data_IF_431343525472
#
_entry.id   IF_431343525472
#
_cell.length_a   1.000
_cell.length_b   1.000
_cell.length_c   1.000
_cell.angle_alpha   90.00
_cell.angle_beta   90.00
_cell.angle_gamma   90.00
#
_symmetry.space_group_name_H-M   'P 1'
#
loop_
_entity.id
_entity.type
_entity.pdbx_description
1 polymer ?
#
# COMPACT_ATOMS: atom_id res chain seq x y z
N UNK A 1 11.28 -15.19 -1.78
CA UNK A 1 9.78 -15.22 -2.39
C UNK A 1 9.44 -14.87 -3.58
N UNK A 2 8.16 -15.32 -4.83
CA UNK A 2 8.33 -14.89 -5.52
C UNK A 2 6.74 -14.45 -5.75
N UNK A 3 6.38 -14.50 -7.43
CA UNK A 3 4.96 -13.60 -7.37
C UNK A 3 3.69 -14.13 -6.86
N UNK A 4 3.82 -15.39 -6.77
CA UNK A 4 2.18 -15.89 -5.78
C UNK A 4 1.98 -15.42 -4.31
N UNK A 5 3.37 -15.22 -3.72
CA UNK A 5 3.56 -14.29 -2.33
C UNK A 5 3.05 -12.78 -2.48
N UNK A 6 3.35 -12.07 -3.18
CA UNK A 6 2.82 -10.72 -3.59
C UNK A 6 1.00 -10.80 -4.37
N UNK A 7 0.76 -11.82 -4.26
CA UNK A 7 -0.74 -11.89 -4.74
C UNK A 7 -1.45 -11.70 -3.45
N UNK A 8 -1.33 -13.42 -2.57
CA UNK A 8 -1.43 -13.42 -1.90
C UNK A 8 -1.89 -12.09 -0.74
N UNK A 9 -0.35 -11.85 -0.81
CA UNK A 9 0.09 -10.77 0.11
C UNK A 9 -1.10 -9.43 0.03
N UNK A 10 -1.47 -9.08 -1.41
CA UNK A 10 -1.47 -7.52 -2.11
C UNK A 10 -3.59 -8.32 -1.92
N UNK A 11 -4.22 -9.31 -2.28
CA UNK A 11 -5.29 -9.83 -1.52
C UNK A 11 -5.51 -9.21 -0.16
N UNK A 12 -4.87 -10.09 0.71
CA UNK A 12 -5.01 -9.72 2.16
C UNK A 12 -4.99 -8.21 2.74
N UNK A 13 -3.91 -7.39 2.17
CA UNK A 13 -3.79 -5.96 2.52
C UNK A 13 -4.50 -5.21 1.90
N UNK A 14 -5.02 -5.76 0.64
CA UNK A 14 -6.70 -4.93 -0.49
C UNK A 14 -7.96 -4.94 0.76
N UNK A 15 -8.23 -6.45 1.23
CA UNK A 15 -8.91 -6.45 1.87
C UNK A 15 -8.91 -5.81 3.04
N UNK A 16 -8.18 -5.48 4.26
CA UNK A 16 -7.87 -4.73 5.09
C UNK A 16 -8.07 -3.16 4.78
N UNK A 17 -7.51 -2.64 3.95
CA UNK A 17 -8.09 -1.29 3.30
C UNK A 17 -8.96 -1.34 2.52
N UNK A 18 -9.87 -2.41 1.93
CA UNK A 18 -11.06 -1.89 1.93
C UNK A 18 -11.71 -2.12 3.34
N UNK A 19 -11.64 -2.77 4.14
CA UNK A 19 -12.59 -2.60 5.14
C UNK A 19 -12.42 -1.67 6.28
N UNK A 20 -10.73 -1.11 6.07
CA UNK A 20 -10.59 0.59 7.08
C UNK A 20 -11.11 1.35 5.78
N UNK A 21 -11.26 1.45 4.74
CA UNK A 21 -12.46 2.55 3.52
C UNK A 21 -13.93 2.24 4.40
N UNK A 22 -14.60 1.24 4.62
CA UNK A 22 -16.07 1.20 5.35
C UNK A 22 -15.73 1.65 6.95
N UNK A 23 -15.26 1.54 7.37
CA UNK A 23 -14.41 2.19 9.08
C UNK A 23 -14.02 3.83 8.96
N UNK A 24 -13.63 4.41 7.58
CA UNK A 24 -13.62 5.50 7.39
C UNK A 24 -14.94 6.41 7.25
N UNK A 25 -15.47 5.64 6.32
CA UNK A 25 -17.01 5.73 5.68
C UNK A 25 -17.68 6.51 6.96
N UNK A 26 -17.82 5.36 7.76
CA UNK A 26 -19.00 5.02 9.26
C UNK A 26 -18.28 6.18 10.10
N UNK A 27 -16.96 6.35 10.22
CA UNK A 27 -16.60 7.71 10.78
C UNK A 27 -16.96 9.09 10.25
N UNK A 28 -17.39 9.31 9.12
CA UNK A 28 -17.80 10.68 8.19
C UNK A 28 -18.68 10.93 8.32
N UNK A 29 -19.96 9.60 8.31
CA UNK A 29 -21.62 9.57 8.05
C UNK A 29 -22.52 9.07 9.30
N UNK A 30 -22.01 8.36 10.18
CA UNK A 30 -22.87 7.74 10.71
C UNK A 30 -22.04 7.66 12.33
N UNK A 31 -20.95 8.00 12.20
CA UNK A 31 -20.17 7.93 14.06
C UNK A 31 -21.07 9.35 14.61
N UNK A 32 -21.32 9.09 16.02
CA UNK A 32 -21.43 9.75 16.95
C UNK A 32 -19.99 10.82 17.17
N UNK A 33 -20.46 12.58 16.64
CA UNK A 33 -19.10 13.15 16.81
C UNK A 33 -18.53 13.67 15.28
N UNK A 34 -19.57 13.17 14.13
CA UNK A 34 -19.05 13.16 13.12
C UNK A 34 -18.93 14.41 11.98
N UNK A 35 -19.51 15.33 13.00
CA UNK A 35 -19.10 16.63 11.95
C UNK A 35 -17.55 17.08 12.37
N UNK A 36 -17.47 17.02 13.57
CA UNK A 36 -15.97 17.15 14.08
C UNK A 36 -15.30 16.54 12.80
N UNK A 37 -15.24 15.45 13.00
CA UNK A 37 -14.29 14.42 11.78
C UNK A 37 -14.77 14.85 10.27
N UNK A 38 -15.65 15.41 10.13
CA UNK A 38 -15.77 16.09 8.82
C UNK A 38 -14.80 17.56 8.84
N UNK A 39 -15.29 18.69 9.67
CA UNK A 39 -14.19 19.80 9.48
C UNK A 39 -12.91 19.17 9.49
N UNK A 40 -12.43 18.14 9.93
CA UNK A 40 -10.80 18.10 9.68
C UNK A 40 -10.33 17.56 8.69
N UNK A 41 -11.09 17.35 7.99
CA UNK A 41 -11.14 16.23 6.66
C UNK A 41 -9.79 16.48 5.26
N UNK A 42 -9.41 17.48 5.59
CA UNK A 42 -8.54 18.14 4.95
C UNK A 42 -6.60 18.25 5.49
N UNK A 43 -6.80 18.20 7.24
CA UNK A 43 -6.13 18.13 7.79
C UNK A 43 -5.95 17.13 9.06
N UNK A 44 -4.72 16.85 9.68
CA UNK A 44 -4.39 15.47 10.66
C UNK A 44 -4.95 14.43 10.22
N UNK A 45 -5.58 13.56 11.38
CA UNK A 45 -5.79 12.02 11.35
C UNK A 45 -6.60 11.78 10.14
N UNK A 46 -8.21 12.60 9.95
CA UNK A 46 -8.77 12.17 8.88
C UNK A 46 -8.33 12.31 7.29
N UNK A 47 -7.43 13.04 7.22
CA UNK A 47 -6.44 13.48 6.13
C UNK A 47 -5.38 12.28 5.86
N UNK A 48 -4.76 11.81 6.79
CA UNK A 48 -3.79 10.82 6.79
C UNK A 48 -3.79 9.50 6.87
N UNK A 49 -5.82 9.29 7.16
CA UNK A 49 -5.76 8.28 7.33
C UNK A 49 -6.75 7.77 6.28
N UNK A 50 -6.85 8.14 5.63
CA UNK A 50 -7.46 8.75 3.97
C UNK A 50 -6.22 8.33 2.81
N UNK A 51 -5.07 8.90 3.01
CA UNK A 51 -3.65 8.59 2.37
C UNK A 51 -3.58 7.45 2.75
N UNK A 52 -3.45 6.67 3.73
CA UNK A 52 -3.07 5.42 4.50
C UNK A 52 -3.96 4.14 3.59
N UNK A 53 -5.27 4.64 3.36
CA UNK A 53 -6.58 3.55 2.70
C UNK A 53 -6.39 3.43 1.32
N UNK A 54 -6.01 5.22 0.79
CA UNK A 54 -6.00 5.29 -1.00
C UNK A 54 -4.44 3.91 -1.51
N UNK A 55 -3.31 4.62 -0.54
CA UNK A 55 -2.66 4.30 -1.05
C UNK A 55 -2.06 2.65 -0.65
N UNK A 56 -2.64 2.33 0.28
CA UNK A 56 -2.81 0.76 0.98
C UNK A 56 -3.70 -0.19 0.20
N UNK A 57 -4.85 0.33 -0.79
CA UNK A 57 -5.38 -0.33 -1.74
C UNK A 57 -5.00 -0.56 -3.24
N UNK A 58 -4.18 0.74 -3.05
CA UNK A 58 -3.17 0.66 -4.81
C UNK A 58 -1.57 0.13 -4.71
N UNK A 59 -1.21 0.46 -3.53
CA UNK A 59 0.13 -0.66 -3.15
C UNK A 59 -0.21 -1.85 -3.36
N UNK A 60 -1.77 -2.92 -2.63
CA UNK A 60 -1.86 -3.97 -2.40
C UNK A 60 -2.12 -4.05 -4.49
N UNK A 61 -2.93 -3.76 -4.82
CA UNK A 61 -3.46 -3.65 -6.21
C UNK A 61 -1.88 -3.82 -6.97
N UNK A 62 -1.00 -3.30 -6.89
CA UNK A 62 0.49 -3.48 -7.35
C UNK A 62 0.99 -4.45 -7.04
N UNK A 63 0.94 -4.85 -6.12
CA UNK A 63 1.69 -6.11 -5.61
C UNK A 63 1.52 -7.72 -6.38
N UNK A 64 -0.22 -7.51 -6.66
CA UNK A 64 -1.21 -8.08 -7.12
C UNK A 64 -0.66 -8.28 -9.11
N UNK A 65 -0.71 -7.27 -9.27
CA UNK A 65 -0.14 -7.07 -10.97
C UNK A 65 1.55 -7.48 -10.78
N UNK A 66 2.33 -6.69 -10.28
CA UNK A 66 3.20 -7.35 -9.91
C UNK A 66 3.62 -8.81 -9.81
N UNK A 67 2.79 -9.44 -8.76
CA UNK A 67 3.05 -10.65 -8.59
C UNK A 67 2.18 -11.28 -9.68
N UNK A 68 1.32 -11.18 -10.60
CA UNK A 68 1.26 -11.83 -11.95
C UNK A 68 2.25 -11.78 -12.91
N UNK A 69 2.85 -10.76 -13.45
CA UNK A 69 3.73 -10.41 -13.88
C UNK A 69 4.90 -11.23 -14.09
N UNK A 70 5.56 -11.23 -12.45
CA UNK A 70 6.32 -11.84 -12.20
C UNK A 70 6.15 -13.91 -12.08
N UNK A 71 5.45 -14.23 -12.69
CA UNK A 71 4.91 -15.49 -12.26
C UNK A 71 4.58 -16.04 -14.07
N UNK A 72 3.74 -14.76 -14.87
CA UNK A 72 3.33 -15.16 -15.83
C UNK A 72 5.22 -14.88 -17.11
N UNK A 73 5.71 -13.79 -16.44
CA UNK A 73 7.12 -13.79 -17.41
C UNK A 73 8.40 -14.08 -16.43
N UNK A 74 8.24 -15.22 -15.89
CA UNK A 74 8.97 -15.68 -14.71
C UNK A 74 10.55 -16.06 -15.90
N UNK A 75 10.20 -16.44 -17.00
CA UNK A 75 11.57 -17.22 -17.83
C UNK A 75 12.20 -15.96 -18.36
N UNK A 76 11.67 -14.68 -18.70
CA UNK A 76 12.18 -13.45 -19.37
C UNK A 76 12.30 -12.50 -18.20
N UNK A 77 11.93 -12.55 -17.22
CA UNK A 77 12.11 -11.76 -16.31
C UNK A 77 13.39 -11.77 -15.33
N UNK A 78 14.69 -11.54 -15.60
CA UNK A 78 15.46 -11.62 -14.18
C UNK A 78 15.54 -10.74 -12.98
N UNK A 79 16.32 -10.97 -12.00
CA UNK A 79 15.77 -10.52 -10.68
C UNK A 79 14.69 -10.75 -10.33
N UNK A 80 13.58 -11.36 -10.46
CA UNK A 80 12.15 -11.59 -9.48
C UNK A 80 11.48 -11.59 -8.35
N UNK A 81 12.97 -12.32 -7.83
CA UNK A 81 13.16 -12.05 -6.06
C UNK A 81 13.09 -11.00 -5.50
N UNK A 82 14.20 -9.97 -5.99
CA UNK A 82 14.46 -8.33 -5.75
C UNK A 82 13.18 -7.46 -5.75
N UNK A 83 12.56 -7.98 -7.15
CA UNK A 83 11.24 -7.22 -7.41
C UNK A 83 10.48 -7.12 -6.70
N UNK A 84 10.28 -8.76 -6.50
CA UNK A 84 9.04 -9.20 -5.28
C UNK A 84 9.14 -9.02 -3.79
N UNK A 85 10.42 -8.94 -3.75
CA UNK A 85 10.94 -8.15 -2.14
C UNK A 85 10.43 -6.64 -1.98
N UNK A 86 11.10 -5.94 -2.89
CA UNK A 86 10.98 -4.45 -3.13
C UNK A 86 9.39 -4.15 -3.12
N UNK A 87 8.36 -4.84 -4.23
CA UNK A 87 6.82 -4.49 -4.01
C UNK A 87 6.30 -4.56 -2.34
N UNK A 88 7.04 -5.92 -2.17
CA UNK A 88 6.08 -6.34 -0.72
C UNK A 88 6.55 -5.44 0.59
N UNK A 89 8.32 -4.88 0.54
CA UNK A 89 8.49 -3.94 1.59
C UNK A 89 7.85 -2.51 1.15
N UNK A 90 7.47 -2.47 -0.04
CA UNK A 90 6.59 -0.90 -0.33
C UNK A 90 4.95 -0.84 0.48
N UNK A 91 4.44 -1.97 0.90
CA UNK A 91 3.76 -2.04 2.09
C UNK A 91 3.49 -1.44 3.09
N UNK A 92 4.97 -1.19 3.12
CA UNK A 92 4.91 -0.16 4.63
C UNK A 92 4.89 0.96 4.70
N UNK A 93 4.63 1.36 3.61
CA UNK A 93 3.96 2.99 3.29
C UNK A 93 2.89 3.00 4.21
N UNK A 94 1.66 2.73 3.72
CA UNK A 94 0.31 2.70 4.00
C UNK A 94 0.04 2.19 5.60
N UNK A 95 0.98 1.25 5.86
CA UNK A 95 1.00 0.79 7.26
C UNK A 95 1.90 1.91 8.17
N UNK A 96 3.37 2.12 7.73
CA UNK A 96 4.03 3.14 8.45
C UNK A 96 2.66 4.88 8.49
N UNK A 97 2.09 4.98 7.76
CA UNK A 97 0.63 6.25 7.96
C UNK A 97 -0.03 6.06 8.90
N UNK A 98 -0.77 4.27 8.70
CA UNK A 98 -1.27 4.17 10.26
C UNK A 98 -0.57 4.23 11.31
N UNK A 99 0.42 3.60 11.79
CA UNK A 99 1.22 3.90 12.99
C UNK A 99 1.69 5.36 13.22
N UNK A 100 1.94 6.03 12.56
CA UNK A 100 2.19 7.48 12.65
C UNK A 100 1.29 8.16 13.39
N UNK A 101 -0.01 7.88 12.93
CA UNK A 101 -1.51 8.59 12.92
C UNK A 101 -1.99 7.97 14.42
N UNK A 102 -1.52 6.46 14.74
CA UNK A 102 -2.44 6.24 15.71
C UNK A 102 -1.52 5.85 17.07
N UNK A 103 0.24 5.83 16.49
CA UNK A 103 1.33 5.54 17.65
C UNK A 103 2.24 6.64 17.95
N UNK A 104 2.30 7.46 17.25
CA UNK A 104 2.98 8.54 16.85
C UNK A 104 4.50 8.17 16.59
N UNK A 105 4.52 7.25 16.12
CA UNK A 105 5.92 6.45 15.02
C UNK A 105 6.49 7.78 14.20
N UNK A 106 7.95 7.63 14.12
CA UNK A 106 8.57 8.15 13.46
C UNK A 106 7.89 8.22 11.85
N UNK A 107 8.10 8.68 10.46
CA UNK A 107 7.74 8.11 8.92
C UNK A 107 9.09 7.64 8.67
N UNK A 108 9.68 6.62 9.14
CA UNK A 108 10.73 6.06 8.28
C UNK A 108 9.60 4.82 8.18
N UNK A 109 8.81 4.11 8.28
CA UNK A 109 8.63 3.51 7.47
C UNK A 109 7.63 4.04 6.28
N UNK A 110 7.33 5.01 6.41
CA UNK A 110 6.38 5.62 5.28
C UNK A 110 7.15 5.85 4.12
N UNK A 111 8.67 6.52 4.16
CA UNK A 111 9.66 6.50 3.54
C UNK A 111 10.10 5.85 2.83
N UNK A 112 10.67 4.27 4.03
CA UNK A 112 11.45 3.29 3.33
C UNK A 112 9.99 3.03 2.31
N UNK A 113 8.82 2.07 2.89
CA UNK A 113 8.00 2.11 1.40
C UNK A 113 7.60 2.56 0.59
N UNK A 114 7.38 4.00 0.27
CA UNK A 114 7.57 4.35 -0.76
C UNK A 114 8.73 4.65 -1.82
N UNK A 115 9.89 4.79 -1.03
CA UNK A 115 11.34 4.25 -2.46
C UNK A 115 11.33 3.00 -2.58
N UNK A 116 10.69 1.72 -1.77
CA UNK A 116 10.97 0.67 -2.08
C UNK A 116 9.21 0.36 -3.45
N UNK A 117 8.38 0.99 -3.38
CA UNK A 117 7.69 0.30 -4.16
C UNK A 117 8.31 1.14 -5.47
N UNK A 118 8.02 2.40 -5.33
CA UNK A 118 9.00 3.01 -6.39
C UNK A 118 10.02 2.16 -7.07
N UNK A 119 10.92 1.96 -6.46
CA UNK A 119 11.82 1.42 -7.21
C UNK A 119 11.36 0.02 -7.50
N UNK A 120 10.52 -0.69 -7.63
CA UNK A 120 9.58 -2.20 -7.70
C UNK A 120 9.57 -1.74 -9.19
N UNK A 121 8.70 -0.86 -9.57
CA UNK A 121 7.87 -0.18 -10.14
C UNK A 121 8.56 0.12 -11.78
N UNK A 122 9.91 0.82 -11.43
CA UNK A 122 10.92 1.58 -12.02
C UNK A 122 11.44 0.42 -12.36
N UNK A 123 12.36 -0.95 -11.94
CA UNK A 123 12.92 -2.01 -12.05
C UNK A 123 11.94 -2.87 -13.09
N UNK A 124 10.64 -3.02 -12.52
CA UNK A 124 10.23 -3.86 -13.49
C UNK A 124 9.83 -3.24 -15.12
N UNK A 125 10.00 -1.71 -15.39
CA UNK A 125 9.63 -1.17 -16.75
C UNK A 125 11.31 -1.25 -17.69
N UNK A 126 11.85 -1.13 -16.30
CA UNK A 126 13.28 -1.00 -17.48
C UNK A 126 13.79 -2.52 -17.46
N UNK A 127 12.94 -3.70 -17.22
CA UNK A 127 12.71 -5.01 -17.70
C UNK A 127 11.91 -5.54 -19.07
N UNK A 128 10.44 -4.50 -19.41
CA UNK A 128 9.96 -4.52 -19.99
C UNK A 128 9.91 -3.90 -21.67
N UNK A 129 11.43 -2.93 -20.92
CA UNK A 129 12.04 -2.09 -22.24
C UNK A 129 13.10 -2.40 -22.88
N UNK A 130 13.46 -3.68 -22.73
CA UNK A 130 15.02 -4.21 -23.45
C UNK A 130 14.41 -5.67 -23.74
#
# INVERSE_FOLDING_TARGET
>A
MNGKNNIAIGFLTMGFFMAYGFLLIYLRDFAPGKEEWVNTYSIGKHFETRLAHVHGNLFAFLNILIGYLLLHFKDKLENVKTISWLALTGLLMPIGILTEVYFGLPPALVLIGAMAMTASVIYLELHFLK
#
